data_IF_992098121830
#
_entry.id   IF_992098121830
#
_cell.length_a   1.000
_cell.length_b   1.000
_cell.length_c   1.000
_cell.angle_alpha   90.00
_cell.angle_beta   90.00
_cell.angle_gamma   90.00
#
_symmetry.space_group_name_H-M   'P 1'
#
loop_
_entity.id
_entity.type
_entity.pdbx_description
1 polymer ?
#
# COMPACT_ATOMS: atom_id res chain seq x y z
N UNK A 1 61.66 -8.03 63.30
CA UNK A 1 61.22 -9.02 62.56
C UNK A 1 61.31 -8.70 61.32
N UNK A 2 61.83 -9.24 60.05
CA UNK A 2 62.07 -9.14 58.38
C UNK A 2 61.11 -8.00 57.98
N UNK A 3 61.04 -7.98 56.54
CA UNK A 3 62.40 -7.56 55.21
C UNK A 3 61.91 -7.46 54.31
N UNK A 4 62.41 -6.97 53.41
CA UNK A 4 62.91 -6.25 51.79
C UNK A 4 61.38 -7.42 50.94
N UNK A 5 61.06 -6.78 50.03
CA UNK A 5 61.54 -6.57 48.48
C UNK A 5 61.06 -6.14 47.17
N UNK A 6 61.82 -5.64 46.32
CA UNK A 6 61.47 -4.39 45.32
C UNK A 6 61.03 -5.69 44.04
N UNK A 7 60.37 -5.06 43.11
CA UNK A 7 60.14 -5.53 41.37
C UNK A 7 58.76 -5.62 41.37
N UNK A 8 58.55 -5.48 40.02
CA UNK A 8 58.99 -4.89 38.24
C UNK A 8 57.47 -4.21 37.93
N UNK A 9 58.17 -3.03 36.37
CA UNK A 9 57.12 -2.93 35.12
C UNK A 9 55.94 -3.61 35.23
N UNK A 10 54.92 -3.33 34.36
CA UNK A 10 54.54 -3.36 33.09
C UNK A 10 53.80 -2.41 32.59
N UNK A 11 54.56 -1.48 31.70
CA UNK A 11 53.97 -0.47 30.67
C UNK A 11 53.04 -1.62 29.86
N UNK A 12 51.55 -0.99 29.27
CA UNK A 12 50.92 -1.28 28.38
C UNK A 12 50.43 -0.38 27.76
N UNK A 13 50.70 0.58 26.70
CA UNK A 13 50.14 0.71 25.68
C UNK A 13 49.26 0.27 24.81
N UNK A 14 47.98 0.53 24.82
CA UNK A 14 47.12 0.43 23.47
C UNK A 14 45.91 1.37 23.17
N UNK A 15 46.07 2.25 21.99
CA UNK A 15 45.85 3.03 21.57
C UNK A 15 45.19 2.46 20.16
N UNK A 16 43.66 2.05 20.50
CA UNK A 16 43.15 2.05 19.07
C UNK A 16 42.39 2.89 18.37
N UNK A 17 42.27 3.89 18.32
CA UNK A 17 41.33 5.06 17.41
C UNK A 17 40.93 4.52 16.08
N UNK A 18 39.85 3.71 15.82
CA UNK A 18 39.51 3.83 14.30
C UNK A 18 37.17 3.48 14.80
N UNK A 19 37.66 4.65 14.40
CA UNK A 19 35.74 4.30 13.74
C UNK A 19 35.41 4.98 12.61
N UNK A 20 35.96 4.19 11.81
CA UNK A 20 35.65 4.47 9.73
C UNK A 20 34.01 4.36 9.90
N UNK A 21 33.38 4.98 9.97
CA UNK A 21 31.96 5.18 9.55
C UNK A 21 31.90 5.50 8.10
N UNK A 22 31.61 3.72 7.91
CA UNK A 22 30.90 3.72 6.04
C UNK A 22 29.10 3.72 6.38
N UNK A 23 29.07 4.92 5.90
CA UNK A 23 27.66 5.55 5.70
C UNK A 23 26.99 4.05 4.83
N UNK A 24 26.64 3.05 4.92
CA UNK A 24 25.51 2.51 4.06
C UNK A 24 24.61 3.11 3.48
N UNK A 25 24.79 3.66 2.15
CA UNK A 25 23.85 4.10 1.50
C UNK A 25 22.73 2.57 1.37
N UNK A 26 21.79 2.58 2.28
CA UNK A 26 20.66 1.72 1.40
C UNK A 26 19.64 2.51 0.80
N UNK A 27 20.49 2.23 -0.49
CA UNK A 27 19.40 2.14 -1.73
C UNK A 27 17.92 1.44 -1.55
N UNK A 28 16.79 2.29 -1.37
CA UNK A 28 15.59 1.10 -0.99
C UNK A 28 15.69 0.69 -2.59
N UNK A 29 15.51 -0.56 -3.09
CA UNK A 29 14.73 -1.26 -4.27
C UNK A 29 13.46 -0.97 -3.80
N UNK A 30 12.90 -0.75 -5.04
CA UNK A 30 11.42 -0.74 -4.85
C UNK A 30 10.67 -2.31 -4.58
N UNK A 31 10.10 -2.02 -3.59
CA UNK A 31 9.06 -3.24 -3.08
C UNK A 31 8.26 -3.74 -4.10
N UNK A 32 7.85 -4.45 -4.83
CA UNK A 32 6.74 -4.84 -5.02
C UNK A 32 5.99 -5.68 -3.59
N UNK A 33 4.87 -4.91 -3.21
CA UNK A 33 4.07 -5.43 -2.34
C UNK A 33 3.18 -5.47 -3.39
N UNK A 34 2.91 -6.72 -2.67
CA UNK A 34 1.49 -7.71 -3.23
C UNK A 34 0.46 -7.08 -1.97
N UNK A 35 -0.42 -6.25 -2.03
CA UNK A 35 -1.46 -5.87 -1.20
C UNK A 35 -2.75 -6.27 -1.29
N UNK A 36 -3.37 -7.07 -0.08
CA UNK A 36 -4.00 -8.08 0.29
C UNK A 36 -5.49 -7.67 -0.52
N UNK A 37 -6.40 -8.47 -1.13
CA UNK A 37 -8.04 -8.53 -1.60
C UNK A 37 -8.67 -8.01 -0.03
N UNK A 38 -9.70 -6.79 -0.37
CA UNK A 38 -10.47 -6.66 0.28
C UNK A 38 -12.12 -7.25 0.14
N UNK A 39 -12.94 -7.94 1.00
CA UNK A 39 -14.31 -8.10 0.51
C UNK A 39 -15.05 -7.44 1.57
N UNK A 40 -15.79 -6.66 1.16
CA UNK A 40 -17.04 -5.80 1.46
C UNK A 40 -18.29 -5.98 1.04
N UNK A 41 -19.60 -5.67 1.66
CA UNK A 41 -20.83 -5.54 1.18
C UNK A 41 -21.65 -4.33 1.33
N UNK A 42 -22.15 -3.57 0.36
CA UNK A 42 -22.93 -2.54 0.13
C UNK A 42 -24.60 -2.79 -0.04
N UNK A 43 -25.18 -3.14 1.41
CA UNK A 43 -26.60 -3.85 1.67
C UNK A 43 -26.43 -4.96 0.43
N UNK A 44 -27.18 -5.17 -0.29
CA UNK A 44 -27.52 -6.66 -0.66
C UNK A 44 -26.28 -6.71 -1.95
N UNK A 45 -25.04 -6.51 -2.45
CA UNK A 45 -24.35 -6.77 -3.60
C UNK A 45 -22.92 -6.57 -2.85
N UNK A 46 -22.43 -8.08 -2.63
CA UNK A 46 -20.75 -8.38 -2.57
C UNK A 46 -19.86 -7.82 -3.56
N UNK A 47 -18.83 -7.19 -2.73
CA UNK A 47 -17.37 -6.28 -3.29
C UNK A 47 -16.59 -6.92 -2.95
N UNK A 48 -15.56 -7.55 -4.17
CA UNK A 48 -14.26 -7.33 -3.67
C UNK A 48 -13.12 -6.89 -4.70
N UNK A 49 -12.51 -5.92 -3.73
CA UNK A 49 -11.41 -5.33 -4.17
C UNK A 49 -9.55 -6.07 -4.71
N UNK A 50 -9.18 -6.58 -5.35
CA UNK A 50 -8.07 -6.79 -5.09
C UNK A 50 -6.89 -5.94 -5.98
N UNK A 51 -5.99 -5.23 -5.18
CA UNK A 51 -5.03 -4.76 -6.01
C UNK A 51 -4.14 -4.91 -6.67
N UNK A 52 -3.86 -4.55 -8.12
CA UNK A 52 -2.99 -5.64 -8.99
C UNK A 52 -1.62 -4.50 -9.64
N UNK A 53 -1.73 -3.19 -8.81
CA UNK A 53 -0.44 -2.34 -9.20
C UNK A 53 -1.08 -0.91 -8.79
N UNK A 54 0.42 -0.71 -7.90
CA UNK A 54 0.16 0.32 -7.01
C UNK A 54 1.86 0.95 -7.18
N UNK A 55 1.30 1.95 -8.26
CA UNK A 55 3.22 2.78 -8.56
C UNK A 55 3.33 3.71 -8.95
N UNK A 56 4.58 4.50 -9.23
CA UNK A 56 4.72 5.75 -9.91
C UNK A 56 3.70 6.46 -10.91
N UNK A 57 3.25 4.82 -11.71
CA UNK A 57 3.02 5.44 -12.73
C UNK A 57 0.94 5.45 -12.72
N UNK A 58 0.44 4.77 -11.81
CA UNK A 58 -0.91 4.87 -11.10
C UNK A 58 -1.08 3.59 -10.04
N UNK A 59 -2.58 3.49 -10.34
CA UNK A 59 -3.11 2.02 -9.62
C UNK A 59 -4.17 1.49 -10.37
N UNK A 60 -4.25 0.03 -10.18
CA UNK A 60 -4.86 -0.45 -10.73
C UNK A 60 -5.48 -1.60 -9.77
N UNK A 61 -7.19 -1.96 -9.61
CA UNK A 61 -7.91 -3.02 -8.78
C UNK A 61 -8.89 -3.66 -9.83
N UNK A 62 -8.44 -5.06 -9.71
CA UNK A 62 -9.93 -5.51 -9.92
C UNK A 62 -10.57 -5.79 -8.95
N UNK A 63 -12.13 -5.26 -9.79
CA UNK A 63 -13.38 -5.46 -8.69
C UNK A 63 -14.13 -6.16 -9.36
N UNK A 64 -14.99 -7.06 -8.54
CA UNK A 64 -16.17 -7.78 -8.71
C UNK A 64 -17.14 -7.60 -7.66
N UNK A 65 -18.44 -7.17 -8.46
CA UNK A 65 -19.57 -7.24 -8.07
C UNK A 65 -20.58 -8.01 -8.21
N UNK A 66 -21.08 -8.31 -7.27
CA UNK A 66 -22.40 -9.72 -6.92
C UNK A 66 -22.75 -9.27 -6.10
N UNK A 67 -24.59 -9.68 -6.78
CA UNK A 67 -25.79 -9.19 -5.94
C UNK A 67 -27.40 -10.03 -6.81
N UNK A 68 -28.11 -10.62 -6.32
CA UNK A 68 -29.04 -11.35 -7.01
C UNK A 68 -30.21 -10.81 -6.72
N UNK A 69 -30.26 -9.35 -6.56
CA UNK A 69 -31.51 -8.59 -6.41
C UNK A 69 -31.43 -7.08 -5.78
N UNK A 70 -30.21 -6.35 -6.00
CA UNK A 70 -29.51 -4.79 -6.46
C UNK A 70 -29.72 -4.40 -8.17
N UNK A 71 -28.95 -3.55 -8.24
CA UNK A 71 -29.07 -2.59 -9.91
C UNK A 71 -27.57 -2.38 -9.26
N UNK A 72 -27.43 -2.69 -10.54
CA UNK A 72 -25.56 -2.29 -10.41
C UNK A 72 -25.24 -1.71 -12.01
N UNK A 73 -26.59 -0.70 -12.18
CA UNK A 73 -26.61 0.68 -12.98
C UNK A 73 -25.11 1.26 -12.99
N UNK A 74 -24.65 1.68 -12.62
CA UNK A 74 -23.84 2.62 -11.84
C UNK A 74 -22.37 2.55 -12.53
N UNK A 75 -21.99 4.08 -12.86
CA UNK A 75 -20.15 4.13 -13.63
C UNK A 75 -19.40 4.06 -13.03
N UNK A 76 -18.70 3.14 -12.53
CA UNK A 76 -17.45 3.06 -11.64
C UNK A 76 -16.82 4.46 -12.37
N UNK A 77 -16.67 4.48 -13.52
CA UNK A 77 -15.33 5.55 -13.61
C UNK A 77 -15.96 6.96 -13.31
N UNK A 78 -17.09 7.35 -12.54
CA UNK A 78 -17.58 8.09 -12.05
C UNK A 78 -18.30 8.18 -10.61
N UNK A 79 -18.51 6.98 -9.87
CA UNK A 79 -18.71 6.83 -8.68
C UNK A 79 -17.95 6.20 -7.76
N UNK A 80 -16.35 6.29 -8.38
CA UNK A 80 -15.32 5.89 -7.81
C UNK A 80 -14.54 6.77 -7.20
N UNK A 81 -13.44 7.12 -5.92
CA UNK A 81 -12.52 7.98 -5.75
C UNK A 81 -11.06 7.34 -5.04
N UNK A 82 -10.16 7.62 -5.43
CA UNK A 82 -8.95 7.18 -4.71
C UNK A 82 -7.99 8.27 -4.23
N UNK A 83 -7.99 7.62 -2.90
CA UNK A 83 -7.24 8.89 -2.37
C UNK A 83 -5.81 8.24 -2.17
N UNK A 84 -4.56 8.73 -1.70
CA UNK A 84 -3.49 8.05 -1.70
C UNK A 84 -2.49 9.16 -0.93
N UNK A 85 -2.89 8.79 0.45
CA UNK A 85 -2.35 9.49 1.61
C UNK A 85 -2.30 11.45 1.46
N UNK A 86 -3.76 11.13 1.66
CA UNK A 86 -4.13 13.03 1.49
C UNK A 86 -4.03 13.35 -0.13
N UNK A 87 -3.98 12.84 -1.14
CA UNK A 87 -3.94 13.15 -2.67
C UNK A 87 -4.76 12.25 -3.69
N UNK A 88 -5.89 13.09 -3.89
CA UNK A 88 -6.80 11.84 -4.99
C UNK A 88 -6.25 11.73 -6.17
N UNK A 89 -6.37 10.59 -6.59
CA UNK A 89 -5.65 10.07 -8.11
C UNK A 89 -6.97 9.62 -8.80
N UNK A 90 -7.20 10.52 -10.38
CA UNK A 90 -8.43 10.77 -10.83
C UNK A 90 -8.24 9.09 -11.47
N UNK A 91 -9.67 8.86 -11.33
CA UNK A 91 -9.69 7.91 -12.23
C UNK A 91 -9.52 7.61 -13.93
N UNK A 92 -9.04 6.79 -14.30
CA UNK A 92 -8.78 6.66 -16.06
C UNK A 92 -9.67 5.68 -16.44
N UNK A 93 -10.28 4.60 -16.01
CA UNK A 93 -10.66 3.65 -16.74
C UNK A 93 -11.49 2.88 -16.00
N UNK A 94 -12.78 2.31 -16.48
CA UNK A 94 -13.29 0.60 -16.02
C UNK A 94 -13.46 -0.10 -17.19
N UNK A 95 -12.47 -1.46 -17.45
CA UNK A 95 -12.16 -2.33 -18.55
C UNK A 95 -13.24 -3.14 -18.00
N UNK A 96 -14.22 -3.67 -17.03
CA UNK A 96 -14.78 -4.84 -16.83
C UNK A 96 -16.39 -4.66 -17.80
N UNK A 97 -17.27 -5.19 -17.09
CA UNK A 97 -18.51 -5.50 -17.79
C UNK A 97 -19.12 -4.45 -17.59
N UNK A 98 -20.20 -3.70 -18.93
CA UNK A 98 -20.95 -2.37 -18.59
C UNK A 98 -21.67 -2.44 -17.47
N UNK A 99 -22.63 -1.54 -17.21
CA UNK A 99 -23.82 -1.05 -16.62
C UNK A 99 -24.77 -2.13 -16.62
N UNK A 100 -25.50 -2.73 -15.58
CA UNK A 100 -26.45 -3.46 -15.16
C UNK A 100 -26.19 -4.76 -15.06
N UNK A 101 -26.67 -6.01 -15.32
CA UNK A 101 -26.84 -7.13 -14.67
C UNK A 101 -26.92 -7.56 -13.38
N UNK A 102 -25.76 -9.03 -12.97
CA UNK A 102 -25.71 -9.46 -11.82
C UNK A 102 -24.85 -9.95 -11.72
N UNK A 103 -23.75 -9.35 -12.03
CA UNK A 103 -22.46 -9.79 -12.01
C UNK A 103 -21.92 -8.94 -12.84
N UNK A 104 -20.82 -8.33 -12.14
CA UNK A 104 -19.86 -7.24 -13.01
C UNK A 104 -17.82 -7.37 -12.28
N UNK A 105 -17.43 -8.15 -13.31
CA UNK A 105 -16.16 -7.86 -13.00
C UNK A 105 -15.02 -7.25 -14.13
N UNK A 106 -14.11 -6.88 -13.26
CA UNK A 106 -12.76 -5.92 -14.38
C UNK A 106 -11.87 -5.31 -13.51
N UNK A 107 -11.33 -4.45 -14.08
CA UNK A 107 -9.87 -3.59 -13.78
C UNK A 107 -10.83 -2.07 -13.93
N UNK A 108 -10.52 -1.17 -12.57
CA UNK A 108 -10.44 0.13 -12.74
C UNK A 108 -8.81 0.58 -12.33
N UNK A 109 -8.85 1.85 -13.33
CA UNK A 109 -7.66 2.36 -13.42
C UNK A 109 -7.57 3.36 -12.95
N UNK A 110 -6.47 4.02 -12.11
CA UNK A 110 -6.31 5.48 -11.64
C UNK A 110 -4.98 6.32 -12.08
N UNK A 111 -5.07 7.23 -12.85
CA UNK A 111 -3.54 7.76 -13.14
C UNK A 111 -3.19 8.63 -12.14
N UNK A 112 -1.76 8.02 -11.96
CA UNK A 112 -1.13 8.85 -10.36
C UNK A 112 -0.63 10.25 -10.08
N UNK A 113 -0.57 11.31 -9.00
CA UNK A 113 -0.86 12.64 -8.82
C UNK A 113 0.27 12.61 -7.78
N UNK A 114 1.04 11.47 -7.44
CA UNK A 114 2.04 11.51 -6.06
C UNK A 114 2.46 10.45 -5.96
N UNK A 115 3.21 10.52 -4.99
CA UNK A 115 4.09 8.89 -4.14
C UNK A 115 2.77 8.08 -4.29
N UNK A 116 3.52 6.48 -4.64
CA UNK A 116 2.36 5.37 -4.54
C UNK A 116 2.74 4.84 -3.10
N UNK A 117 2.42 5.47 -1.93
CA UNK A 117 2.93 5.52 -0.08
C UNK A 117 1.78 6.03 1.03
N UNK A 118 2.25 5.63 1.93
CA UNK A 118 1.01 5.99 2.94
C UNK A 118 -0.61 5.37 2.96
N UNK A 119 -1.17 5.73 3.42
CA UNK A 119 -2.72 5.51 3.40
C UNK A 119 -2.94 5.09 1.89
N UNK A 120 -3.63 4.14 1.38
CA UNK A 120 -4.45 4.25 0.06
C UNK A 120 -5.88 3.85 0.24
N UNK A 121 -6.82 4.83 0.52
CA UNK A 121 -8.24 4.64 0.53
C UNK A 121 -8.96 4.74 -0.69
N UNK A 122 -9.66 3.61 -1.28
CA UNK A 122 -11.08 3.52 -2.19
C UNK A 122 -12.00 3.74 -2.06
N UNK A 123 -12.89 4.86 -2.21
CA UNK A 123 -14.02 4.73 -2.45
C UNK A 123 -15.32 4.39 -3.25
N UNK A 124 -16.15 3.80 -3.11
CA UNK A 124 -17.43 3.54 -4.27
C UNK A 124 -18.56 3.76 -4.04
N UNK A 125 -19.11 4.65 -4.55
CA UNK A 125 -20.65 5.33 -4.28
C UNK A 125 -21.35 4.72 -5.46
N UNK A 126 -22.78 4.96 -5.34
CA UNK A 126 -24.02 5.04 -6.52
C UNK A 126 -23.99 3.09 -5.61
N UNK A 127 -24.02 2.30 -5.41
CA UNK A 127 -24.27 1.23 -4.91
C UNK A 127 -25.50 1.43 -3.49
N UNK A 128 -25.82 -0.08 -3.42
CA UNK A 128 -27.04 -0.10 -2.23
C UNK A 128 -26.43 1.09 -0.72
N UNK A 129 -25.17 0.67 -0.55
CA UNK A 129 -24.29 1.06 0.09
C UNK A 129 -22.96 1.88 -0.17
N UNK A 130 -22.50 2.25 0.36
CA UNK A 130 -20.68 2.84 0.83
C UNK A 130 -20.02 2.03 0.48
N UNK A 131 -18.71 1.80 -0.72
CA UNK A 131 -17.51 0.70 -0.24
C UNK A 131 -16.43 1.77 0.51
N UNK A 132 -15.78 1.45 1.31
CA UNK A 132 -14.91 2.27 1.97
C UNK A 132 -13.72 1.29 2.15
N UNK A 133 -12.48 0.85 0.89
CA UNK A 133 -11.49 0.15 1.10
C UNK A 133 -10.31 0.65 1.49
N UNK A 134 -9.61 0.41 2.63
CA UNK A 134 -8.20 0.75 2.89
C UNK A 134 -7.10 -0.05 3.01
N UNK A 135 -5.44 0.41 2.42
CA UNK A 135 -4.70 -0.34 2.77
C UNK A 135 -3.75 0.53 3.15
N UNK A 136 -2.08 0.28 3.73
CA UNK A 136 -0.95 0.44 4.12
C UNK A 136 0.08 0.59 3.06
N UNK A 137 1.01 0.93 2.97
CA UNK A 137 1.87 0.93 1.65
C UNK A 137 3.17 1.61 2.22
N UNK A 138 4.13 1.31 2.11
CA UNK A 138 5.47 1.76 2.47
C UNK A 138 5.76 2.08 3.80
N UNK A 139 5.30 1.34 5.29
CA UNK A 139 5.59 1.66 6.37
C UNK A 139 7.03 1.01 6.49
#
# INVERSE_FOLDING_TARGET
MNAHRLSLLTVSILAVVTIGGCASGASKAPSDTVLPSRSLTAGAVDVVITPTRLDGTGATFAVSLDTHSADLSLDLTTAAELDVNGTTWPVDSWTGAAPGGHHRDGDLTFTAQGPPTGTVHLTITGLPGPIDATWQVGG
#
